data_IF_508240193370
#
_entry.id   IF_508240193370
#
_cell.length_a   1.000
_cell.length_b   1.000
_cell.length_c   1.000
_cell.angle_alpha   90.00
_cell.angle_beta   90.00
_cell.angle_gamma   90.00
#
_symmetry.space_group_name_H-M   'P 1'
#
loop_
_entity.id
_entity.type
_entity.pdbx_description
1 polymer ?
#
# COMPACT_ATOMS: atom_id res chain seq x y z
N UNK A 1 -17.39 -11.08 -1.03
CA UNK A 1 -16.18 -12.23 -1.86
C UNK A 1 -15.13 -12.63 -0.68
N UNK A 2 -14.25 -12.25 0.55
CA UNK A 2 -13.69 -12.72 0.54
C UNK A 2 -14.38 -13.67 2.16
N UNK A 3 -15.20 -13.69 2.62
CA UNK A 3 -16.34 -14.80 2.94
C UNK A 3 -16.33 -16.03 2.37
N UNK A 4 -16.38 -16.00 1.11
CA UNK A 4 -16.32 -16.98 0.16
C UNK A 4 -15.19 -17.68 -0.36
N UNK A 5 -14.11 -16.76 -0.46
CA UNK A 5 -13.15 -17.35 -0.52
C UNK A 5 -12.27 -18.30 0.38
N UNK A 6 -12.81 -17.26 1.93
CA UNK A 6 -12.27 -18.38 3.01
C UNK A 6 -12.77 -19.91 3.33
N UNK A 7 -14.64 -19.73 2.80
CA UNK A 7 -15.15 -20.61 2.82
C UNK A 7 -14.67 -22.25 1.54
N UNK A 8 -14.33 -21.65 0.83
CA UNK A 8 -13.11 -22.11 -0.22
C UNK A 8 -11.86 -22.77 0.29
N UNK A 9 -11.65 -22.46 1.34
CA UNK A 9 -10.15 -23.38 2.23
C UNK A 9 -8.99 -22.70 1.41
N UNK A 10 -8.73 -21.03 1.26
CA UNK A 10 -8.30 -20.33 0.76
C UNK A 10 -7.17 -19.65 1.78
N UNK A 11 -5.50 -19.61 1.58
CA UNK A 11 -4.80 -19.77 2.95
C UNK A 11 -4.49 -18.42 3.05
N UNK A 12 -4.88 -17.04 1.91
CA UNK A 12 -5.10 -15.63 1.74
C UNK A 12 -5.76 -14.67 1.25
N UNK A 13 -5.83 -13.25 1.43
CA UNK A 13 -6.65 -12.85 0.75
C UNK A 13 -5.79 -11.89 0.28
N UNK A 14 -5.49 -11.09 -0.92
CA UNK A 14 -4.97 -10.34 -1.59
C UNK A 14 -6.24 -8.93 -1.59
N UNK A 15 -6.17 -7.93 -1.52
CA UNK A 15 -7.39 -6.70 -1.33
C UNK A 15 -6.55 -5.65 -1.57
N UNK A 16 -7.21 -4.31 -2.30
CA UNK A 16 -6.78 -3.76 -3.00
C UNK A 16 -7.16 -1.93 -2.21
N UNK A 17 -6.27 -1.37 -1.74
CA UNK A 17 -6.85 -0.33 -0.85
C UNK A 17 -7.08 -0.39 0.56
N UNK A 18 -6.89 0.49 1.03
CA UNK A 18 -6.59 0.62 2.57
C UNK A 18 -8.45 0.34 3.30
N UNK A 19 -9.35 0.84 2.54
CA UNK A 19 -10.83 0.77 3.06
C UNK A 19 -11.49 -0.59 2.93
N UNK A 20 -11.02 -1.28 1.57
CA UNK A 20 -11.69 -2.85 1.45
C UNK A 20 -10.81 -3.51 2.33
N UNK A 21 -9.13 -3.91 2.85
CA UNK A 21 -8.83 -4.48 3.62
C UNK A 21 -9.53 -4.14 4.47
N UNK A 22 -9.57 -3.39 5.76
CA UNK A 22 -10.66 -2.76 6.58
C UNK A 22 -11.94 -3.51 7.20
N UNK A 23 -12.54 -3.62 6.26
CA UNK A 23 -14.24 -4.05 5.72
C UNK A 23 -13.92 -5.88 5.42
N UNK A 24 -12.40 -6.27 4.78
CA UNK A 24 -12.06 -7.89 4.60
C UNK A 24 -11.56 -8.20 6.16
N UNK A 25 -10.78 -7.30 7.03
CA UNK A 25 -10.66 -8.01 8.47
C UNK A 25 -11.55 -8.25 9.06
N UNK A 26 -12.89 -7.49 9.27
CA UNK A 26 -13.99 -7.65 10.17
C UNK A 26 -14.31 -8.99 9.68
N UNK A 27 -14.33 -9.64 8.54
CA UNK A 27 -14.96 -10.25 7.77
C UNK A 27 -14.42 -11.78 7.60
N UNK A 28 -12.93 -11.92 8.09
CA UNK A 28 -12.50 -12.60 7.94
C UNK A 28 -11.33 -13.21 8.72
N UNK A 29 -10.59 -14.24 9.16
CA UNK A 29 -9.33 -14.58 9.79
C UNK A 29 -8.32 -15.24 9.33
N UNK A 30 -7.80 -14.62 7.89
CA UNK A 30 -6.76 -14.51 7.31
C UNK A 30 -6.33 -14.28 6.84
N UNK A 31 -4.50 -14.19 6.41
CA UNK A 31 -3.73 -13.18 6.31
C UNK A 31 -4.16 -12.18 4.89
N UNK A 32 -3.90 -11.13 5.33
CA UNK A 32 -4.12 -9.98 3.86
C UNK A 32 -3.20 -9.47 3.06
N UNK A 33 -3.03 -9.70 2.15
CA UNK A 33 -1.83 -9.04 1.06
C UNK A 33 -2.60 -7.67 0.72
N UNK A 34 -2.11 -6.80 1.01
CA UNK A 34 -2.37 -5.43 0.65
C UNK A 34 -1.54 -4.89 -0.34
N UNK A 35 -2.34 -4.29 -1.53
CA UNK A 35 -1.96 -3.65 -2.49
C UNK A 35 -2.58 -2.29 -2.72
N UNK A 36 -2.17 -1.40 -3.48
CA UNK A 36 -2.69 0.31 -3.99
C UNK A 36 -2.47 -0.09 -5.30
N UNK A 37 -3.52 0.11 -6.15
CA UNK A 37 -3.42 0.25 -7.49
C UNK A 37 -3.74 1.66 -8.16
N UNK A 38 -2.70 2.50 -8.21
CA UNK A 38 -3.34 3.94 -8.50
C UNK A 38 -2.16 4.30 -9.73
N UNK A 39 -2.98 5.24 -11.00
CA UNK A 39 -1.98 5.84 -11.81
C UNK A 39 -1.65 7.19 -11.80
N UNK A 40 -0.53 7.23 -11.87
CA UNK A 40 0.76 8.24 -11.79
C UNK A 40 0.49 8.77 -13.54
N UNK A 41 0.23 10.33 -13.76
CA UNK A 41 0.72 10.82 -15.08
C UNK A 41 2.19 10.79 -15.52
N UNK A 42 3.20 10.64 -15.25
CA UNK A 42 4.61 10.28 -15.69
C UNK A 42 5.31 9.03 -15.25
N UNK A 43 4.39 8.35 -14.49
CA UNK A 43 5.46 7.10 -14.10
C UNK A 43 4.17 5.60 -14.67
N UNK A 44 5.06 4.62 -15.11
CA UNK A 44 4.40 3.39 -15.83
C UNK A 44 3.95 2.68 -14.60
N UNK A 45 4.66 3.08 -13.30
CA UNK A 45 4.70 1.64 -12.22
C UNK A 45 3.14 2.07 -11.48
N UNK A 46 2.41 1.32 -11.03
CA UNK A 46 0.91 2.11 -10.79
C UNK A 46 1.12 1.11 -9.62
N UNK A 47 1.65 -0.62 -8.98
CA UNK A 47 1.04 -1.27 -7.87
C UNK A 47 2.04 -0.41 -6.61
N UNK A 48 1.71 0.03 -5.70
CA UNK A 48 2.26 0.57 -4.28
C UNK A 48 3.37 1.02 -4.88
N UNK A 49 3.23 2.18 -5.66
CA UNK A 49 4.52 2.87 -6.40
C UNK A 49 5.12 3.94 -5.79
N UNK A 50 4.61 4.21 -4.19
CA UNK A 50 4.88 5.34 -3.34
C UNK A 50 4.52 4.84 -1.75
N UNK A 51 5.42 5.63 -1.45
CA UNK A 51 5.33 5.71 0.82
C UNK A 51 4.19 5.71 1.02
N UNK A 52 3.27 7.05 0.50
CA UNK A 52 2.05 6.89 0.45
C UNK A 52 0.90 5.70 0.45
N UNK A 53 1.45 5.18 -0.30
CA UNK A 53 0.03 3.78 -0.91
C UNK A 53 0.53 2.89 0.21
N UNK A 54 2.03 2.85 0.81
CA UNK A 54 2.40 1.84 2.10
C UNK A 54 1.55 2.41 3.25
N UNK A 55 1.81 3.82 3.65
CA UNK A 55 1.29 4.47 4.90
C UNK A 55 -0.28 3.70 5.04
N UNK A 56 -1.01 3.81 3.99
CA UNK A 56 -2.28 3.89 4.08
C UNK A 56 -2.21 2.38 3.94
N UNK A 57 -1.75 1.37 3.39
CA UNK A 57 -1.73 0.16 3.89
C UNK A 57 -1.57 -0.20 5.23
N UNK A 58 -0.36 0.28 5.56
CA UNK A 58 -0.02 0.09 7.33
C UNK A 58 -1.29 0.59 7.95
N UNK A 59 -1.75 1.37 8.26
CA UNK A 59 -2.79 2.18 8.52
C UNK A 59 -3.89 1.06 8.72
N UNK A 60 -4.45 0.49 7.30
CA UNK A 60 -5.26 -0.52 7.48
C UNK A 60 -5.32 -1.92 8.13
N UNK A 61 -3.88 -2.10 8.71
CA UNK A 61 -3.46 -2.75 9.37
C UNK A 61 -3.07 -4.17 8.19
N UNK A 62 -2.56 -4.16 7.38
CA UNK A 62 -2.48 -5.28 6.42
C UNK A 62 -0.97 -6.11 7.06
N UNK A 63 -1.26 -7.35 6.91
CA UNK A 63 -0.28 -8.53 7.27
C UNK A 63 1.36 -8.41 6.29
N UNK A 64 0.68 -7.89 5.21
CA UNK A 64 1.77 -8.21 3.95
C UNK A 64 1.74 -7.39 3.22
N UNK A 65 3.09 -6.30 2.68
CA UNK A 65 2.16 -5.59 1.43
C UNK A 65 3.07 -5.62 0.11
N UNK A 66 2.26 -5.83 -0.81
CA UNK A 66 2.85 -6.33 -2.32
C UNK A 66 2.84 -4.55 -3.40
N UNK A 67 4.28 -4.93 -3.84
CA UNK A 67 4.97 -3.40 -4.46
C UNK A 67 5.44 -3.85 -5.88
N UNK A 68 5.36 -2.65 -6.92
CA UNK A 68 6.03 -3.08 -7.62
C UNK A 68 7.11 -3.08 -8.07
N UNK A 69 7.42 -4.45 -8.70
CA UNK A 69 9.36 -4.77 -8.03
C UNK A 69 9.90 -5.20 -9.84
N UNK A 70 9.33 -4.37 -11.04
CA UNK A 70 9.69 -3.94 -12.37
C UNK A 70 10.94 -3.24 -12.50
N UNK A 71 11.88 -3.87 -13.21
CA UNK A 71 13.21 -3.02 -13.60
C UNK A 71 13.04 -1.99 -14.42
N UNK A 72 11.85 -1.47 -14.37
CA UNK A 72 11.57 -0.06 -15.15
C UNK A 72 12.16 0.97 -13.87
N UNK A 73 12.78 2.09 -14.79
CA UNK A 73 13.47 2.93 -14.21
C UNK A 73 12.80 3.73 -13.79
N UNK A 74 12.02 3.73 -12.68
CA UNK A 74 11.02 4.14 -12.09
C UNK A 74 11.49 5.63 -11.42
N UNK A 75 11.76 6.86 -12.28
CA UNK A 75 12.11 8.23 -11.28
C UNK A 75 10.56 8.52 -10.90
N UNK A 76 10.39 9.06 -9.18
CA UNK A 76 9.64 9.19 -8.14
C UNK A 76 8.65 9.70 -8.97
N UNK A 77 7.11 9.67 -9.14
CA UNK A 77 6.32 10.70 -9.64
C UNK A 77 6.38 12.17 -9.60
N UNK A 78 6.35 12.92 -10.71
CA UNK A 78 6.87 14.30 -10.46
C UNK A 78 5.89 15.19 -9.23
N UNK A 79 4.51 14.24 -9.13
CA UNK A 79 3.79 14.76 -7.91
C UNK A 79 4.31 15.24 -6.57
N UNK A 80 5.55 14.02 -6.42
CA UNK A 80 6.58 13.63 -5.11
C UNK A 80 7.97 13.94 -5.41
N UNK A 81 8.35 15.24 -6.18
CA UNK A 81 9.49 15.05 -6.74
C UNK A 81 10.12 16.26 -6.15
N UNK A 82 9.03 16.89 -5.45
CA UNK A 82 9.06 18.38 -4.56
C UNK A 82 9.19 18.24 -3.14
N UNK A 83 10.14 16.90 -2.06
CA UNK A 83 10.29 16.80 -0.58
C UNK A 83 11.58 17.23 -0.79
N UNK A 84 12.21 18.62 -0.71
CA UNK A 84 13.26 19.27 -0.07
C UNK A 84 14.06 18.33 0.93
N UNK A 85 14.97 17.92 1.04
CA UNK A 85 15.96 17.38 2.61
C UNK A 85 15.43 18.51 3.29
N UNK A 86 14.56 19.11 4.03
CA UNK A 86 14.10 19.81 5.74
C UNK A 86 13.21 19.58 6.28
N UNK A 87 13.19 17.55 6.35
CA UNK A 87 12.69 17.55 7.04
C UNK A 87 13.65 17.88 8.79
N UNK A 88 13.32 18.67 9.51
CA UNK A 88 14.10 19.10 10.30
C UNK A 88 13.50 18.79 11.59
N UNK A 89 14.51 17.54 11.74
CA UNK A 89 14.59 16.95 13.32
C UNK A 89 15.59 18.40 14.20
N UNK A 90 14.92 19.44 14.48
CA UNK A 90 15.24 20.02 15.06
C UNK A 90 14.12 20.96 15.71
N UNK A 91 13.78 20.75 16.34
CA UNK A 91 13.00 21.55 17.96
C UNK A 91 12.26 20.53 19.14
N UNK A 92 13.19 19.91 19.81
CA UNK A 92 12.45 19.32 21.15
C UNK A 92 13.80 19.58 21.53
N UNK A 93 14.33 20.83 22.24
CA UNK A 93 15.54 21.00 23.25
C UNK A 93 15.52 22.03 23.96
N UNK A 94 15.56 21.89 25.53
CA UNK A 94 15.75 23.39 26.52
C UNK A 94 14.25 24.14 26.24
#
# INVERSE_FOLDING_TARGET
MAQAACAGGTAAILANGGTDIAVIRTSVNLPIIGVVNRDYADSPVRLTATMREVDELMAAGVDMIGVEATGQHTGYPSAFRGGSSSDTRRSGGS
#
